data_IF_796553495513
#
_entry.id   IF_796553495513
#
_cell.length_a   1.000
_cell.length_b   1.000
_cell.length_c   1.000
_cell.angle_alpha   90.00
_cell.angle_beta   90.00
_cell.angle_gamma   90.00
#
_symmetry.space_group_name_H-M   'P 1'
#
loop_
_entity.id
_entity.type
_entity.pdbx_description
1 polymer ?
#
# COMPACT_ATOMS: atom_id res chain seq x y z
N UNK A 1 -10.01 0.62 10.85
CA UNK A 1 -9.90 -1.07 10.84
C UNK A 1 -10.04 -1.47 9.52
N UNK A 2 -8.97 -1.89 9.01
CA UNK A 2 -8.98 -2.90 7.54
C UNK A 2 -9.66 -3.74 7.64
N UNK A 3 -10.99 -4.45 7.11
CA UNK A 3 -11.31 -6.01 7.31
C UNK A 3 -10.61 -6.75 6.85
N UNK A 4 -9.71 -6.62 5.68
CA UNK A 4 -8.77 -7.66 5.76
C UNK A 4 -7.71 -8.05 5.72
N UNK A 5 -7.75 -7.46 7.66
CA UNK A 5 -6.55 -8.02 7.96
C UNK A 5 -4.92 -7.18 7.65
N UNK A 6 -4.97 -6.67 6.60
CA UNK A 6 -3.57 -5.79 5.95
C UNK A 6 -3.50 -4.29 6.48
N UNK A 7 -2.27 -4.31 6.39
CA UNK A 7 -1.61 -3.27 6.61
C UNK A 7 -1.30 -2.41 5.35
N UNK A 8 -1.65 -1.18 4.72
CA UNK A 8 -1.92 -0.23 5.72
C UNK A 8 -3.52 0.74 6.11
N UNK A 9 -3.49 1.25 7.41
CA UNK A 9 -5.09 1.75 7.39
C UNK A 9 -4.66 2.80 7.86
N UNK A 10 -5.32 4.02 7.19
CA UNK A 10 -5.53 5.52 7.79
C UNK A 10 -7.24 6.16 8.57
N UNK A 11 -6.95 6.46 9.92
CA UNK A 11 -8.01 7.16 10.35
C UNK A 11 -7.45 8.59 10.43
N UNK A 12 -8.48 9.53 10.10
CA UNK A 12 -8.40 10.92 10.04
C UNK A 12 -9.91 11.22 10.71
N UNK A 13 -9.23 12.01 11.75
CA UNK A 13 -9.62 12.61 13.09
C UNK A 13 -10.47 14.12 12.87
N UNK A 14 -9.87 14.85 11.65
CA UNK A 14 -10.33 15.72 11.22
C UNK A 14 -11.77 15.68 10.88
N UNK A 15 -12.64 14.72 10.65
CA UNK A 15 -13.77 14.70 10.62
C UNK A 15 -15.15 13.98 11.45
N UNK A 16 -16.17 14.41 11.49
CA UNK A 16 -17.02 13.36 12.60
C UNK A 16 -18.38 12.87 11.87
N UNK A 17 -17.95 12.01 11.73
CA UNK A 17 -17.34 10.27 12.44
C UNK A 17 -16.05 10.60 11.63
N UNK A 18 -14.93 10.28 12.32
CA UNK A 18 -13.37 9.98 11.68
C UNK A 18 -13.93 8.95 10.42
N UNK A 19 -13.02 9.43 9.59
CA UNK A 19 -13.14 9.25 8.18
C UNK A 19 -11.36 7.89 8.80
N UNK A 20 -12.55 6.96 7.59
CA UNK A 20 -11.70 5.94 7.97
C UNK A 20 -11.10 5.27 6.50
N UNK A 21 -10.04 4.88 6.00
CA UNK A 21 -9.57 4.59 4.58
C UNK A 21 -8.41 3.31 4.69
N UNK A 22 -8.55 2.60 3.42
CA UNK A 22 -7.70 1.40 3.92
C UNK A 22 -7.40 1.23 2.08
N UNK A 23 -6.02 0.45 1.93
CA UNK A 23 -5.39 0.83 0.34
C UNK A 23 -4.70 1.56 0.46
N UNK A 24 -2.93 0.77 0.43
CA UNK A 24 -2.07 1.73 0.12
C UNK A 24 -1.95 2.97 -0.86
N UNK A 25 -2.83 2.55 -1.92
CA UNK A 25 -2.61 3.57 -3.09
C UNK A 25 -3.98 4.52 -3.11
N UNK A 26 -4.60 4.24 -2.40
CA UNK A 26 -5.50 5.29 -2.31
C UNK A 26 -5.76 5.63 -0.96
N UNK A 27 -4.89 5.13 0.25
CA UNK A 27 -4.45 5.85 1.07
C UNK A 27 -2.97 7.57 0.58
N UNK A 28 -2.38 7.04 -0.28
CA UNK A 28 -1.40 8.11 -0.62
C UNK A 28 -2.11 8.74 -1.89
N UNK A 29 -2.80 8.33 -2.81
CA UNK A 29 -4.28 9.62 -3.45
C UNK A 29 -4.57 10.79 -2.45
N UNK A 30 -5.38 10.00 -1.26
CA UNK A 30 -6.00 11.09 -0.67
C UNK A 30 -4.98 12.00 0.01
N UNK A 31 -3.93 11.74 0.85
CA UNK A 31 -2.66 12.79 0.91
C UNK A 31 -2.36 13.88 0.03
N UNK A 32 -2.27 12.73 -1.31
CA UNK A 32 -1.52 13.84 -2.42
C UNK A 32 -2.52 14.97 -2.61
N UNK A 33 -4.05 14.40 -2.28
CA UNK A 33 -4.91 15.53 -3.36
C UNK A 33 -4.74 16.35 -1.98
N UNK A 34 -5.35 16.04 -0.26
CA UNK A 34 -5.02 17.19 0.38
C UNK A 34 -3.76 17.89 0.69
N UNK A 35 -2.58 16.94 0.80
CA UNK A 35 -1.22 18.05 1.07
C UNK A 35 -0.22 17.81 0.35
N UNK A 36 -0.28 17.12 -1.35
CA UNK A 36 0.68 17.34 -2.12
C UNK A 36 0.72 18.76 -3.29
N UNK A 37 -0.16 19.49 -2.80
CA UNK A 37 -0.06 21.41 -3.48
C UNK A 37 -0.38 20.83 -5.14
N UNK A 38 -0.90 20.22 -5.76
CA UNK A 38 -0.84 19.55 -7.31
C UNK A 38 0.57 19.47 -7.61
N UNK A 39 1.00 18.83 -6.77
CA UNK A 39 2.49 18.38 -7.32
C UNK A 39 2.68 17.01 -7.67
N UNK A 40 1.96 16.22 -6.34
CA UNK A 40 2.22 14.49 -6.56
C UNK A 40 1.18 14.05 -7.80
N UNK A 41 0.29 14.73 -7.88
CA UNK A 41 -1.32 14.57 -8.29
C UNK A 41 -1.12 15.16 -9.66
N UNK A 42 -2.10 15.37 -10.83
CA UNK A 42 -2.31 16.37 -11.44
C UNK A 42 -3.79 16.94 -11.07
N UNK A 43 -3.95 17.89 -11.20
CA UNK A 43 -5.28 18.80 -11.20
C UNK A 43 -6.13 17.98 -11.66
N UNK A 44 -7.65 17.70 -11.42
CA UNK A 44 -8.81 17.15 -12.21
C UNK A 44 -9.11 17.77 -13.47
N UNK A 45 -8.78 18.84 -13.38
CA UNK A 45 -9.26 19.73 -14.32
C UNK A 45 -8.37 19.41 -15.70
N UNK A 46 -7.13 19.22 -15.65
CA UNK A 46 -6.44 18.42 -16.86
C UNK A 46 -6.80 17.34 -17.13
N UNK A 47 -7.80 16.75 -18.04
CA UNK A 47 -8.06 15.80 -18.71
C UNK A 47 -6.94 14.78 -18.94
N UNK A 48 -6.16 15.63 -20.02
CA UNK A 48 -4.59 14.56 -20.52
C UNK A 48 -3.89 14.26 -19.32
N UNK A 49 -3.40 15.07 -18.50
CA UNK A 49 -2.27 14.48 -17.41
C UNK A 49 -3.04 13.73 -16.20
N UNK A 50 -4.42 13.37 -16.39
CA UNK A 50 -5.28 12.87 -14.99
C UNK A 50 -5.20 11.24 -15.75
N UNK A 51 -5.56 11.46 -17.06
CA UNK A 51 -5.80 10.30 -17.94
C UNK A 51 -4.27 9.18 -18.00
N UNK A 52 -2.86 10.26 -18.36
CA UNK A 52 -2.05 9.38 -18.22
C UNK A 52 -1.41 9.15 -17.10
N UNK A 53 -1.27 10.00 -15.59
CA UNK A 53 -1.22 9.61 -14.82
C UNK A 53 -2.33 7.92 -14.28
N UNK A 54 -3.61 7.73 -14.48
CA UNK A 54 -4.40 6.69 -14.24
C UNK A 54 -3.79 5.53 -15.01
N UNK A 55 -3.38 5.78 -16.16
CA UNK A 55 -2.61 4.70 -16.84
C UNK A 55 -1.54 4.31 -16.51
N UNK A 56 -0.52 5.13 -15.84
CA UNK A 56 0.93 4.67 -15.17
C UNK A 56 0.50 3.73 -13.73
N UNK A 57 -0.57 4.73 -13.03
CA UNK A 57 -1.01 3.79 -12.10
C UNK A 57 -1.74 2.54 -11.84
N UNK A 58 -2.29 2.20 -13.37
CA UNK A 58 -3.03 1.13 -13.47
C UNK A 58 -1.69 0.42 -14.09
N UNK A 59 -0.91 0.68 -14.94
CA UNK A 59 -0.11 0.07 -15.32
C UNK A 59 1.08 -0.59 -13.77
N UNK A 60 1.35 0.44 -12.81
CA UNK A 60 1.82 -0.12 -11.75
C UNK A 60 1.27 -1.33 -11.10
N UNK A 61 -0.09 -1.07 -10.79
CA UNK A 61 -0.63 -2.02 -10.13
C UNK A 61 -0.64 -3.32 -10.89
N UNK A 62 -1.07 -3.70 -11.92
CA UNK A 62 -1.53 -4.98 -12.65
C UNK A 62 -0.23 -5.46 -13.22
N UNK A 63 0.93 -4.86 -13.73
CA UNK A 63 1.89 -5.38 -14.25
C UNK A 63 3.03 -5.36 -13.80
N UNK A 64 3.50 -4.29 -12.84
CA UNK A 64 5.15 -4.42 -11.87
C UNK A 64 4.97 -5.09 -10.75
N UNK A 65 3.76 -4.48 -10.20
CA UNK A 65 3.66 -4.88 -8.69
C UNK A 65 3.78 -6.40 -8.37
N UNK A 66 2.62 -7.13 -9.03
CA UNK A 66 2.30 -8.67 -9.32
C UNK A 66 3.96 -9.14 -9.26
N UNK A 67 4.98 -8.69 -10.36
CA UNK A 67 6.36 -9.22 -10.27
C UNK A 67 7.09 -8.75 -9.93
N UNK A 68 7.33 -8.07 -9.05
CA UNK A 68 8.03 -6.83 -7.70
C UNK A 68 7.66 -6.93 -6.31
N UNK A 69 6.25 -7.62 -6.06
CA UNK A 69 5.86 -8.12 -4.73
C UNK A 69 6.45 -9.65 -4.42
N UNK A 70 6.56 -10.79 -5.73
CA UNK A 70 7.18 -12.08 -5.90
C UNK A 70 8.11 -11.98 -5.26
N UNK A 71 9.03 -11.13 -6.04
CA UNK A 71 10.69 -11.21 -6.02
C UNK A 71 10.56 -10.16 -4.47
N UNK A 72 10.57 -9.73 -4.16
CA UNK A 72 10.42 -9.01 -2.84
C UNK A 72 9.97 -9.65 -1.60
N UNK A 73 8.86 -10.96 -1.82
CA UNK A 73 8.76 -11.91 -1.21
C UNK A 73 9.79 -13.37 -1.06
N UNK A 74 9.76 -13.12 -1.80
CA UNK A 74 11.34 -14.66 -2.16
C UNK A 74 12.30 -14.31 -1.52
N UNK A 75 12.78 -12.61 -1.77
CA UNK A 75 14.66 -12.10 -1.87
C UNK A 75 14.61 -11.52 -0.50
N UNK A 76 13.60 -11.06 0.41
CA UNK A 76 13.39 -10.20 1.25
C UNK A 76 12.91 -10.97 2.69
N UNK A 77 11.67 -11.17 2.35
CA UNK A 77 10.63 -11.57 3.35
C UNK A 77 11.04 -12.87 3.80
N UNK A 78 10.87 -13.94 3.14
CA UNK A 78 10.99 -15.75 3.43
C UNK A 78 12.11 -16.12 4.07
N UNK A 79 13.61 -15.25 3.67
CA UNK A 79 14.57 -15.88 4.42
C UNK A 79 14.15 -15.45 5.81
N UNK A 80 13.83 -14.35 6.39
CA UNK A 80 13.72 -14.07 7.55
C UNK A 80 12.27 -14.55 8.27
N UNK A 81 11.60 -15.27 7.51
CA UNK A 81 10.47 -16.11 7.92
C UNK A 81 10.64 -17.34 8.39
N UNK A 82 11.78 -17.94 7.29
CA UNK A 82 12.40 -19.46 7.61
C UNK A 82 13.46 -18.67 8.99
N UNK A 83 14.12 -18.51 8.83
CA UNK A 83 15.13 -17.95 9.91
C UNK A 83 14.40 -18.46 11.36
N UNK A 84 13.64 -17.65 11.50
CA UNK A 84 12.66 -17.58 12.96
C UNK A 84 12.27 -18.72 13.35
N UNK A 85 12.05 -19.89 11.79
CA UNK A 85 11.65 -21.35 12.82
C UNK A 85 12.75 -22.25 12.77
N UNK A 86 14.10 -21.53 12.64
CA UNK A 86 15.42 -22.00 12.87
C UNK A 86 16.33 -21.97 14.49
N UNK A 87 15.50 -20.77 14.79
CA UNK A 87 16.06 -20.38 15.77
C UNK A 87 15.10 -20.75 16.76
N UNK A 88 14.24 -21.22 16.68
CA UNK A 88 13.55 -21.65 17.90
C UNK A 88 12.93 -23.39 17.99
N UNK A 89 14.03 -24.49 17.91
CA UNK A 89 14.24 -25.43 17.76
C UNK A 89 13.73 -26.46 19.05
N UNK A 90 13.00 -25.51 19.95
CA UNK A 90 12.30 -26.49 21.31
C UNK A 90 11.08 -25.85 22.01
N UNK A 91 10.47 -26.14 21.83
CA UNK A 91 9.01 -26.45 22.31
C UNK A 91 8.43 -27.58 22.37
N UNK A 92 9.12 -28.23 23.04
CA UNK A 92 8.62 -29.52 23.29
C UNK A 92 6.97 -29.02 24.31
N UNK A 93 5.87 -29.21 23.93
CA UNK A 93 5.05 -29.26 24.56
C UNK A 93 4.59 -30.34 25.52
N UNK A 94 4.74 -29.59 26.73
CA UNK A 94 4.46 -30.81 27.87
C UNK A 94 2.78 -30.83 27.91
#
# INVERSE_FOLDING_TARGET
MNPFGALPCLKDYSFDPPFVLYESRAIARYLALQYGKGRLMPSASNLRATALFEQAASTELTSFDPAANRLVFEELFKPYAITCLQFYPRIHWC
#
